data_IF_486623687739
#
_entry.id   IF_486623687739
#
_cell.length_a   1.000
_cell.length_b   1.000
_cell.length_c   1.000
_cell.angle_alpha   90.00
_cell.angle_beta   90.00
_cell.angle_gamma   90.00
#
_symmetry.space_group_name_H-M   'P 1'
#
loop_
_entity.id
_entity.type
_entity.pdbx_description
1 polymer ?
#
# COMPACT_ATOMS: atom_id res chain seq x y z
N UNK A 1 -10.32 -9.45 20.75
CA UNK A 1 -11.02 -10.51 20.68
C UNK A 1 -10.46 -11.25 19.62
N UNK A 2 -8.90 -11.78 19.36
CA UNK A 2 -8.15 -12.51 18.41
C UNK A 2 -8.33 -11.70 16.52
N UNK A 3 -8.29 -10.15 16.98
CA UNK A 3 -8.61 -9.86 15.44
C UNK A 3 -6.81 -9.31 15.51
N UNK A 4 -6.06 -9.66 14.22
CA UNK A 4 -4.53 -9.32 13.98
C UNK A 4 -3.76 -8.57 13.72
N UNK A 5 -4.75 -8.20 12.25
CA UNK A 5 -4.35 -6.57 11.65
C UNK A 5 -5.84 -6.16 11.27
N UNK A 6 -5.86 -4.62 11.04
CA UNK A 6 -7.47 -4.15 10.29
C UNK A 6 -6.64 -3.68 9.06
N UNK A 7 -7.43 -3.90 7.99
CA UNK A 7 -7.29 -3.41 6.87
C UNK A 7 -8.44 -2.23 6.97
N UNK A 8 -7.83 -0.83 6.83
CA UNK A 8 -9.11 0.32 7.00
C UNK A 8 -8.92 0.82 5.54
N UNK A 9 -10.52 1.20 5.36
CA UNK A 9 -11.33 1.45 4.63
C UNK A 9 -12.56 2.44 5.35
N UNK A 10 -12.78 3.44 4.27
CA UNK A 10 -13.89 4.15 4.70
C UNK A 10 -15.16 4.10 3.64
N UNK A 11 -15.18 3.44 2.84
CA UNK A 11 -16.17 3.09 1.47
C UNK A 11 -16.23 3.04 0.38
N UNK A 12 -16.92 3.70 -0.24
CA UNK A 12 -16.23 3.62 -1.70
C UNK A 12 -16.75 2.20 -2.58
N UNK A 13 -17.96 1.60 -1.54
CA UNK A 13 -18.57 0.75 -2.54
C UNK A 13 -20.14 1.00 -3.31
N UNK A 14 -20.27 2.29 -3.70
CA UNK A 14 -21.17 2.86 -4.78
C UNK A 14 -20.48 3.51 -5.34
N UNK A 15 -20.95 3.23 -6.71
CA UNK A 15 -20.42 4.18 -7.64
C UNK A 15 -20.49 5.30 -7.96
N UNK A 16 -21.44 5.78 -7.18
CA UNK A 16 -21.76 7.57 -7.04
C UNK A 16 -21.76 7.75 -5.83
N UNK A 17 -21.03 7.17 -4.91
CA UNK A 17 -20.53 7.72 -3.67
C UNK A 17 -20.23 8.94 -3.38
N UNK A 18 -20.58 9.71 -2.46
CA UNK A 18 -19.81 10.87 -2.23
C UNK A 18 -18.31 11.33 -1.94
N UNK A 19 -17.97 10.79 -2.26
CA UNK A 19 -16.31 10.35 -1.66
C UNK A 19 -15.45 11.44 -2.31
N UNK A 20 -15.13 12.21 -1.50
CA UNK A 20 -13.52 12.96 -1.96
C UNK A 20 -12.01 12.21 -1.89
N UNK A 21 -11.93 11.91 -2.92
CA UNK A 21 -10.86 11.04 -3.14
C UNK A 21 -9.46 11.74 -3.35
N UNK A 22 -8.63 11.82 -2.66
CA UNK A 22 -7.25 12.61 -3.24
C UNK A 22 -6.05 11.35 -2.72
N UNK A 23 -5.12 11.23 -3.07
CA UNK A 23 -4.15 10.48 -2.32
C UNK A 23 -3.90 10.25 -1.25
N UNK A 24 -3.56 9.33 -0.53
CA UNK A 24 -4.07 9.04 0.51
C UNK A 24 -5.06 9.25 1.20
N UNK A 25 -6.31 10.03 1.09
CA UNK A 25 -7.41 10.33 1.72
C UNK A 25 -7.66 9.12 3.11
N UNK A 26 -7.82 7.53 2.79
CA UNK A 26 -7.79 6.64 3.66
C UNK A 26 -6.80 6.96 5.07
N UNK A 27 -5.64 7.28 4.80
CA UNK A 27 -4.42 6.70 5.33
C UNK A 27 -4.58 7.48 7.17
N UNK A 28 -5.13 8.77 7.18
CA UNK A 28 -5.17 9.05 8.71
C UNK A 28 -6.30 8.46 9.39
N UNK A 29 -6.81 7.20 9.38
CA UNK A 29 -7.53 6.29 9.44
C UNK A 29 -7.01 5.32 10.06
N UNK A 30 -6.10 4.78 9.09
CA UNK A 30 -5.07 3.65 9.70
C UNK A 30 -4.18 4.07 10.09
N UNK A 31 -3.77 5.36 10.13
CA UNK A 31 -2.56 6.01 11.60
C UNK A 31 -3.31 5.96 12.84
N UNK A 32 -4.61 6.43 12.70
CA UNK A 32 -5.47 6.76 14.26
C UNK A 32 -5.85 5.44 14.86
N UNK A 33 -6.01 4.42 14.29
CA UNK A 33 -6.53 3.02 14.34
C UNK A 33 -5.38 2.58 15.17
N UNK A 34 -4.20 2.48 14.16
CA UNK A 34 -2.85 1.66 14.94
C UNK A 34 -2.73 2.32 16.08
N UNK A 35 -2.28 4.26 15.89
CA UNK A 35 -2.01 4.46 17.52
C UNK A 35 -2.42 4.51 18.89
N UNK A 36 -4.09 4.37 18.27
CA UNK A 36 -5.05 4.04 19.65
C UNK A 36 -5.80 2.38 20.04
N UNK A 37 -5.57 2.01 19.44
CA UNK A 37 -5.62 0.29 19.31
C UNK A 37 -4.88 -0.54 19.57
N UNK A 38 -3.19 0.02 19.17
CA UNK A 38 -2.35 -1.04 19.36
C UNK A 38 -2.20 -1.77 18.30
N UNK A 39 -2.79 -2.01 17.26
CA UNK A 39 -3.24 -3.32 16.21
C UNK A 39 -2.76 -2.78 15.25
N UNK A 40 -2.06 -3.96 14.56
CA UNK A 40 -1.46 -3.37 13.26
C UNK A 40 -2.46 -3.16 12.37
N UNK A 41 -2.41 -2.40 11.59
CA UNK A 41 -3.61 -1.90 10.21
C UNK A 41 -2.07 -1.99 8.85
N UNK A 42 -3.28 -2.10 7.80
CA UNK A 42 -3.34 -1.51 6.10
C UNK A 42 -3.70 -0.75 5.90
N UNK A 43 -2.98 0.51 4.54
CA UNK A 43 -3.31 1.70 4.40
C UNK A 43 -4.18 1.24 2.53
N UNK A 44 -5.02 1.50 2.31
CA UNK A 44 -5.59 1.48 1.07
C UNK A 44 -6.00 2.91 0.83
N UNK A 45 -5.85 3.44 -0.74
CA UNK A 45 -6.97 4.90 -0.47
C UNK A 45 -6.11 5.48 -1.88
N UNK A 46 -5.84 5.33 -3.24
CA UNK A 46 -4.46 5.91 -3.89
C UNK A 46 -3.64 6.22 -3.49
N UNK A 47 -3.22 4.63 -3.38
CA UNK A 47 -1.83 4.86 -3.12
C UNK A 47 -1.49 4.00 -4.33
N UNK A 48 0.17 5.18 -5.11
CA UNK A 48 -0.08 4.41 -6.48
C UNK A 48 1.63 4.61 -6.66
N UNK A 49 2.35 5.24 -6.09
CA UNK A 49 3.82 5.56 -5.60
C UNK A 49 4.56 4.73 -4.80
N UNK A 50 5.48 4.06 -5.29
CA UNK A 50 6.62 3.48 -4.37
C UNK A 50 6.96 4.68 -3.51
N UNK A 51 7.36 5.67 -3.66
CA UNK A 51 7.75 6.56 -2.39
C UNK A 51 6.70 6.83 -1.57
N UNK A 52 5.65 6.72 -1.64
CA UNK A 52 4.38 7.04 -1.45
C UNK A 52 4.24 5.85 -0.09
N UNK A 53 4.16 5.08 -0.69
CA UNK A 53 3.76 3.32 0.24
C UNK A 53 4.80 3.17 0.70
N UNK A 54 6.10 3.87 0.80
CA UNK A 54 7.09 3.65 1.49
C UNK A 54 7.47 4.39 2.69
N UNK A 55 6.61 6.09 2.51
CA UNK A 55 6.80 6.76 3.62
C UNK A 55 5.35 6.13 4.58
N UNK A 56 4.28 5.76 4.34
CA UNK A 56 3.28 5.44 4.95
C UNK A 56 3.82 3.96 6.09
N UNK A 57 4.98 3.27 5.26
CA UNK A 57 5.03 2.37 6.38
C UNK A 57 5.99 2.85 7.18
N UNK A 58 6.88 3.46 6.77
CA UNK A 58 8.70 3.63 7.16
C UNK A 58 8.05 4.85 8.32
N UNK A 59 7.27 5.87 8.47
CA UNK A 59 6.69 6.24 9.42
C UNK A 59 5.95 6.05 10.30
N UNK A 60 5.65 5.05 10.34
CA UNK A 60 4.66 4.25 11.23
C UNK A 60 3.32 4.36 10.84
N UNK A 61 2.82 5.17 9.74
CA UNK A 61 1.31 5.06 9.74
C UNK A 61 0.65 4.07 9.24
N UNK A 62 1.02 3.05 9.10
CA UNK A 62 0.33 1.48 8.62
C UNK A 62 1.22 0.99 8.26
N UNK A 63 1.45 -0.50 8.78
CA UNK A 63 1.98 -1.63 8.95
C UNK A 63 2.04 -2.11 7.47
N UNK A 64 1.27 -2.27 6.74
CA UNK A 64 1.28 -2.17 4.96
C UNK A 64 0.50 -1.61 3.96
N UNK A 65 0.39 -1.32 2.79
CA UNK A 65 -0.24 -1.11 2.02
C UNK A 65 -1.09 -1.73 1.08
N UNK A 66 -2.45 -1.35 0.84
CA UNK A 66 -2.86 -2.24 -0.33
C UNK A 66 -3.28 -1.11 -1.68
N UNK A 67 -3.18 -1.74 -2.54
CA UNK A 67 -3.38 -1.26 -3.92
C UNK A 67 -4.30 -1.94 -4.97
N UNK A 68 -5.17 -0.93 -5.54
CA UNK A 68 -5.76 -2.46 -6.47
C UNK A 68 -5.56 -1.41 -7.79
N UNK A 69 -6.11 -0.47 -8.22
CA UNK A 69 -5.68 -0.23 -9.76
C UNK A 69 -4.40 0.15 -10.08
N UNK A 70 -3.57 0.69 -8.86
CA UNK A 70 -1.96 0.64 -9.58
C UNK A 70 -1.97 -0.46 -10.10
N UNK A 71 -2.03 -2.27 -8.94
CA UNK A 71 -1.54 -3.19 -9.36
C UNK A 71 -2.04 -3.81 -10.82
N UNK A 72 -3.89 -3.52 -11.57
CA UNK A 72 -4.37 -3.92 -12.18
C UNK A 72 -3.70 -2.80 -13.52
N UNK A 73 -3.09 -2.08 -13.22
CA UNK A 73 -2.36 -1.02 -14.17
C UNK A 73 -0.98 -1.84 -14.60
N UNK A 74 -0.07 -2.41 -13.37
CA UNK A 74 1.06 -3.06 -13.58
C UNK A 74 1.38 -4.14 -12.45
N UNK A 75 1.01 -5.39 -13.28
CA UNK A 75 0.93 -6.30 -12.23
C UNK A 75 2.55 -6.56 -11.51
N UNK A 76 3.35 -6.24 -11.75
CA UNK A 76 4.64 -6.16 -11.59
C UNK A 76 5.11 -4.65 -10.39
N UNK A 77 3.75 -3.66 -10.28
CA UNK A 77 4.09 -2.83 -9.20
C UNK A 77 5.35 -2.61 -8.35
N UNK A 78 4.89 -4.22 -7.02
CA UNK A 78 6.18 -4.75 -6.24
C UNK A 78 7.41 -4.59 -6.81
N UNK A 79 8.25 -5.58 -8.19
CA UNK A 79 9.11 -5.44 -8.81
C UNK A 79 9.64 -4.10 -9.13
N UNK A 80 8.45 -3.11 -9.67
CA UNK A 80 9.27 -1.83 -10.24
C UNK A 80 9.42 -0.79 -9.03
N UNK A 81 8.42 -0.94 -7.93
CA UNK A 81 8.47 -0.53 -6.59
C UNK A 81 10.59 -0.58 -5.95
N UNK A 82 10.00 -1.79 -5.71
CA UNK A 82 11.40 -2.40 -5.02
C UNK A 82 12.88 -1.54 -6.04
N UNK A 83 12.94 -2.03 -7.44
CA UNK A 83 14.39 -1.04 -8.15
C UNK A 83 13.59 0.41 -7.86
N UNK A 84 12.70 1.29 -8.08
CA UNK A 84 12.64 2.61 -8.04
C UNK A 84 13.29 2.87 -6.26
N UNK A 85 12.93 2.25 -5.43
CA UNK A 85 13.77 2.15 -3.65
C UNK A 85 14.95 1.82 -3.90
N UNK A 86 15.34 1.49 -5.13
CA UNK A 86 16.99 0.47 -4.89
C UNK A 86 16.67 -0.68 -3.83
N UNK A 87 15.73 -1.42 -3.87
CA UNK A 87 15.75 -2.22 -2.82
C UNK A 87 16.09 -3.90 -3.52
N UNK A 88 16.80 -4.50 -3.28
CA UNK A 88 17.17 -6.10 -3.69
C UNK A 88 16.17 -6.75 -3.54
N UNK A 89 15.22 -7.28 -4.45
CA UNK A 89 13.98 -8.51 -3.68
C UNK A 89 14.10 -9.77 -5.02
N UNK A 90 13.69 -11.34 -4.10
CA UNK A 90 14.04 -12.32 -4.86
C UNK A 90 13.00 -12.23 -6.71
N UNK A 91 13.38 -12.00 -7.56
CA UNK A 91 12.27 -12.18 -8.73
C UNK A 91 11.87 -13.88 -9.26
N UNK A 92 10.87 -14.15 -9.98
CA UNK A 92 10.59 -15.52 -10.81
C UNK A 92 11.78 -15.38 -11.09
N UNK A 93 12.37 -16.82 -11.80
CA UNK A 93 13.29 -17.21 -12.30
C UNK A 93 13.06 -16.64 -14.14
N UNK A 94 11.60 -17.31 -13.81
CA UNK A 94 11.41 -16.27 -15.53
C UNK A 94 11.74 -15.21 -15.90
N UNK A 95 11.99 -13.93 -14.66
CA UNK A 95 12.33 -12.49 -14.94
C UNK A 95 13.43 -12.20 -14.38
N UNK A 96 14.22 -12.95 -14.10
CA UNK A 96 14.80 -12.80 -13.38
C UNK A 96 16.41 -11.74 -14.52
N UNK A 97 16.08 -12.07 -15.86
CA UNK A 97 17.06 -11.11 -16.49
C UNK A 97 16.27 -9.79 -16.83
N UNK A 98 15.12 -9.29 -16.66
CA UNK A 98 14.43 -8.02 -16.69
C UNK A 98 14.79 -7.19 -15.31
N UNK A 99 15.95 -7.81 -14.36
CA UNK A 99 16.31 -6.73 -13.50
C UNK A 99 17.72 -5.73 -13.70
N UNK A 100 17.02 -4.97 -13.33
CA UNK A 100 18.21 -3.16 -13.60
C UNK A 100 19.26 -3.25 -12.17
N UNK A 101 18.76 -4.27 -11.15
CA UNK A 101 19.42 -3.70 -9.71
C UNK A 101 20.60 -5.36 -9.97
N UNK A 102 21.92 -5.69 -9.64
CA UNK A 102 22.48 -6.70 -9.47
C UNK A 102 22.74 -6.75 -8.12
#
# INVERSE_FOLDING_TARGET
>A
MGVDIVDVSSGGNLHNAPIKAVPGFQIPFAEAIRAKAGIPTTAVGLITEAKQADEIVSSGKADAVFLARAMIRNPRWAMAAAEELGVKIDWPLQFDRGRTLN
#
